data_IF_062421223330
#
_entry.id   IF_062421223330
#
_cell.length_a   1.000
_cell.length_b   1.000
_cell.length_c   1.000
_cell.angle_alpha   90.00
_cell.angle_beta   90.00
_cell.angle_gamma   90.00
#
_symmetry.space_group_name_H-M   'P 1'
#
loop_
_entity.id
_entity.type
_entity.pdbx_description
1 polymer ?
#
# COMPACT_ATOMS: atom_id res chain seq x y z
N UNK A 1 2.23 22.73 -5.35
CA UNK A 1 1.36 21.48 -5.92
C UNK A 1 1.72 20.38 -6.24
N UNK A 2 2.04 20.04 -7.70
CA UNK A 2 2.99 18.84 -7.83
C UNK A 2 4.17 18.43 -7.03
N UNK A 3 4.57 19.27 -6.63
CA UNK A 3 5.97 18.65 -5.94
C UNK A 3 5.79 18.39 -4.77
N UNK A 4 4.25 19.06 -4.04
CA UNK A 4 4.04 18.66 -2.71
C UNK A 4 3.29 17.31 -2.90
N UNK A 5 2.13 17.40 -3.59
CA UNK A 5 1.91 16.22 -3.80
C UNK A 5 2.98 15.12 -4.21
N UNK A 6 3.74 15.20 -4.88
CA UNK A 6 5.00 14.23 -4.98
C UNK A 6 5.44 13.84 -3.47
N UNK A 7 6.14 14.54 -2.78
CA UNK A 7 6.27 14.31 -1.81
C UNK A 7 5.65 13.57 -0.82
N UNK A 8 4.60 14.12 -0.61
CA UNK A 8 3.06 13.63 0.09
C UNK A 8 3.27 12.10 -0.34
N UNK A 9 3.15 11.85 -1.97
CA UNK A 9 3.23 10.42 -2.27
C UNK A 9 4.10 9.79 -1.78
N UNK A 10 5.40 9.76 -2.42
CA UNK A 10 6.81 9.69 -1.82
C UNK A 10 6.99 8.85 -0.32
N UNK A 11 6.15 9.87 0.47
CA UNK A 11 6.02 9.60 2.04
C UNK A 11 5.71 8.63 2.68
N UNK A 12 3.80 8.54 1.73
CA UNK A 12 2.91 7.40 2.08
C UNK A 12 3.11 5.92 1.39
N UNK A 13 3.83 6.58 0.35
CA UNK A 13 4.44 4.78 -0.24
C UNK A 13 5.69 4.30 0.31
N UNK A 14 6.37 5.05 1.49
CA UNK A 14 7.39 4.45 2.12
C UNK A 14 7.14 3.83 3.48
N UNK A 15 6.34 4.76 3.83
CA UNK A 15 5.40 4.18 4.94
C UNK A 15 4.65 2.92 4.73
N UNK A 16 3.86 2.81 3.96
CA UNK A 16 3.38 1.27 3.52
C UNK A 16 4.75 0.48 2.74
N UNK A 17 5.41 0.73 2.72
CA UNK A 17 6.30 -0.38 2.16
C UNK A 17 7.39 -0.80 3.39
N UNK A 18 7.56 0.06 4.29
CA UNK A 18 8.46 -0.06 5.89
C UNK A 18 7.32 -0.91 6.61
N UNK A 19 6.32 -0.80 6.35
CA UNK A 19 5.62 -1.89 7.35
C UNK A 19 5.13 -3.22 6.93
N UNK A 20 4.92 -3.16 5.57
CA UNK A 20 5.17 -4.58 4.48
C UNK A 20 6.39 -5.16 5.07
N UNK A 21 7.36 -4.68 4.76
CA UNK A 21 8.75 -5.37 5.27
C UNK A 21 8.92 -5.86 6.68
N UNK A 22 8.39 -5.14 7.65
CA UNK A 22 8.45 -5.82 9.08
C UNK A 22 7.84 -6.27 8.75
N UNK A 23 6.78 -6.47 8.28
CA UNK A 23 5.64 -7.93 8.30
C UNK A 23 6.03 -9.62 7.51
N UNK A 24 6.69 -9.33 6.60
CA UNK A 24 7.27 -9.99 5.66
C UNK A 24 8.58 -11.00 6.29
N UNK A 25 8.53 -10.92 7.31
CA UNK A 25 10.11 -11.43 8.41
C UNK A 25 10.79 -12.23 7.35
N UNK A 26 11.23 -13.18 8.17
CA UNK A 26 12.78 -13.71 7.32
C UNK A 26 12.04 -14.09 5.93
N UNK A 27 11.52 -13.69 5.34
CA UNK A 27 11.23 -13.84 3.62
C UNK A 27 9.91 -15.48 3.69
N UNK A 28 9.26 -15.69 4.78
CA UNK A 28 9.14 -16.74 5.18
C UNK A 28 7.65 -17.46 4.06
N UNK A 29 6.84 -16.58 3.51
CA UNK A 29 5.98 -17.04 2.50
C UNK A 29 4.50 -16.21 2.01
N UNK A 30 4.03 -16.26 1.39
CA UNK A 30 2.59 -15.69 1.21
C UNK A 30 1.64 -15.70 2.04
N UNK A 31 0.98 -14.85 2.70
CA UNK A 31 -0.08 -15.28 3.76
C UNK A 31 -1.37 -16.55 3.08
N UNK A 32 -1.97 -16.96 3.97
CA UNK A 32 -2.71 -17.76 3.43
C UNK A 32 -4.13 -17.77 4.76
N UNK A 33 -5.25 -18.31 3.54
CA UNK A 33 -6.35 -18.33 4.92
C UNK A 33 -7.01 -19.66 4.93
N UNK A 34 -7.40 -20.19 5.70
CA UNK A 34 -8.03 -21.58 6.39
C UNK A 34 -8.99 -21.32 6.89
N UNK A 35 -10.83 -21.25 6.39
CA UNK A 35 -11.87 -21.05 7.06
C UNK A 35 -11.66 -20.04 7.79
N UNK A 36 -11.60 -19.46 8.96
CA UNK A 36 -11.85 -18.62 9.96
C UNK A 36 -10.51 -17.69 10.75
N UNK A 37 -9.24 -17.89 10.11
CA UNK A 37 -7.77 -18.21 10.47
C UNK A 37 -7.25 -17.51 9.62
N UNK A 38 -6.32 -16.90 9.82
CA UNK A 38 -4.96 -16.24 8.33
C UNK A 38 -3.46 -17.07 9.04
N UNK A 39 -2.93 -17.61 8.84
CA UNK A 39 -1.79 -18.03 8.82
C UNK A 39 -0.60 -16.74 7.66
N UNK A 40 0.01 -15.81 9.01
CA UNK A 40 0.40 -14.85 8.17
C UNK A 40 2.29 -15.33 8.06
N UNK A 41 2.45 -16.45 8.37
CA UNK A 41 3.77 -17.19 8.03
C UNK A 41 3.94 -17.33 9.70
N UNK A 42 4.37 -16.19 10.37
CA UNK A 42 5.26 -16.12 11.85
C UNK A 42 4.07 -16.72 12.98
N UNK A 43 2.95 -16.34 13.02
CA UNK A 43 1.79 -16.63 13.47
C UNK A 43 0.14 -16.91 13.06
N UNK A 44 -0.59 -17.66 13.39
CA UNK A 44 -1.80 -18.10 13.03
C UNK A 44 -2.48 -17.26 13.75
N UNK A 45 -3.68 -16.70 13.39
CA UNK A 45 -4.52 -16.06 13.70
C UNK A 45 -6.27 -16.31 13.31
N UNK A 46 -6.91 -16.31 14.36
CA UNK A 46 -8.12 -17.02 14.44
C UNK A 46 -9.28 -16.05 14.76
N UNK A 47 -10.15 -16.50 14.64
CA UNK A 47 -11.57 -15.56 14.89
C UNK A 47 -11.92 -14.38 14.28
N UNK A 48 -11.63 -14.58 12.40
CA UNK A 48 -11.93 -13.77 11.36
C UNK A 48 -13.18 -14.60 10.95
N UNK A 49 -14.20 -13.11 10.13
CA UNK A 49 -15.44 -14.11 9.58
C UNK A 49 -14.54 -14.41 8.36
N UNK A 50 -14.68 -15.97 7.35
CA UNK A 50 -13.79 -16.36 6.27
C UNK A 50 -13.60 -15.41 5.36
N UNK A 51 -14.53 -14.57 4.56
CA UNK A 51 -14.59 -13.64 4.15
C UNK A 51 -13.31 -12.72 4.42
N UNK A 52 -13.14 -12.26 5.59
CA UNK A 52 -12.14 -11.55 6.37
C UNK A 52 -11.01 -11.96 6.23
N UNK A 53 -10.80 -13.36 6.58
CA UNK A 53 -9.07 -13.76 6.83
C UNK A 53 -9.37 -13.86 4.88
N UNK A 54 -9.73 -13.74 4.28
CA UNK A 54 -9.81 -13.79 2.45
C UNK A 54 -9.27 -12.57 2.42
N UNK A 55 -9.70 -12.04 2.67
CA UNK A 55 -9.41 -10.25 2.13
C UNK A 55 -8.26 -9.99 2.85
N UNK A 56 -7.58 -10.63 3.89
CA UNK A 56 -6.16 -10.17 5.20
C UNK A 56 -5.13 -10.83 4.21
N UNK A 57 -5.61 -12.28 3.70
CA UNK A 57 -4.45 -13.47 3.66
C UNK A 57 -4.27 -12.71 1.91
N UNK A 58 -4.71 -11.96 0.98
CA UNK A 58 -5.03 -11.46 -0.12
C UNK A 58 -4.41 -9.95 -0.53
N UNK A 59 -3.81 -9.61 0.72
CA UNK A 59 -2.89 -8.51 1.06
C UNK A 59 -1.58 -8.53 1.67
N UNK A 60 -1.12 -9.44 1.58
CA UNK A 60 0.37 -10.09 1.86
C UNK A 60 1.20 -8.79 1.99
N UNK A 61 1.94 -8.97 2.62
CA UNK A 61 3.71 -8.18 2.42
C UNK A 61 4.19 -8.15 1.38
N UNK A 62 4.23 -8.96 0.40
CA UNK A 62 5.26 -9.50 -0.85
C UNK A 62 3.87 -8.96 -1.84
N UNK A 63 2.93 -9.00 -2.02
CA UNK A 63 2.21 -7.83 -2.51
C UNK A 63 1.82 -6.53 -2.75
N UNK A 64 1.86 -6.50 -1.22
CA UNK A 64 2.14 -4.90 -0.96
C UNK A 64 3.11 -3.73 -1.32
N UNK A 65 4.45 -4.86 -1.68
CA UNK A 65 5.54 -4.37 -1.84
C UNK A 65 5.49 -4.29 -3.64
N UNK A 66 5.01 -5.08 -3.66
CA UNK A 66 5.15 -5.26 -5.83
C UNK A 66 4.04 -4.43 -5.85
N UNK A 67 2.58 -3.40 -5.19
CA UNK A 67 1.91 -2.70 -5.71
C UNK A 67 2.48 -1.07 -5.27
N UNK A 68 3.34 -0.86 -4.19
CA UNK A 68 4.48 0.33 -3.89
C UNK A 68 5.06 0.33 -4.90
N UNK A 69 6.22 -0.40 -5.43
CA UNK A 69 6.79 -0.75 -6.31
C UNK A 69 6.27 -0.19 -8.17
N UNK A 70 4.95 -0.53 -8.48
CA UNK A 70 4.21 -0.23 -9.70
C UNK A 70 3.70 1.15 -9.65
N UNK A 71 3.59 1.93 -8.27
CA UNK A 71 3.14 3.32 -7.58
C UNK A 71 4.25 4.12 -7.44
N UNK A 72 5.73 3.46 -6.83
CA UNK A 72 6.77 4.59 -7.65
C UNK A 72 6.95 4.74 -8.87
N UNK A 73 6.72 3.33 -9.86
CA UNK A 73 7.23 3.52 -11.20
C UNK A 73 6.40 4.63 -12.27
N UNK A 74 4.46 5.11 -11.61
CA UNK A 74 3.98 5.82 -12.40
C UNK A 74 4.36 7.47 -11.58
N UNK A 75 4.13 7.06 -10.15
CA UNK A 75 5.10 8.46 -9.55
C UNK A 75 6.15 9.20 -10.72
N UNK A 76 7.25 8.39 -10.59
CA UNK A 76 8.80 8.48 -11.24
C UNK A 76 8.62 8.74 -13.20
N UNK A 77 7.48 8.33 -13.47
CA UNK A 77 7.09 8.80 -14.74
C UNK A 77 6.35 10.45 -14.78
N UNK A 78 6.04 10.27 -14.03
CA UNK A 78 4.59 11.78 -13.82
C UNK A 78 5.22 12.39 -13.19
N UNK A 79 6.17 12.99 -12.16
CA UNK A 79 6.41 13.50 -11.31
C UNK A 79 6.89 15.06 -11.85
N UNK A 80 7.24 15.50 -13.25
CA UNK A 80 7.54 16.23 -14.04
C UNK A 80 6.80 16.97 -14.92
N UNK A 81 5.25 16.11 -14.84
CA UNK A 81 4.56 16.63 -16.22
C UNK A 81 3.44 18.12 -15.72
N UNK A 82 2.93 18.34 -16.37
CA UNK A 82 2.41 20.03 -16.21
C UNK A 82 1.32 19.56 -14.90
N UNK A 83 0.79 20.53 -14.12
CA UNK A 83 -0.52 20.39 -13.51
C UNK A 83 -1.70 20.82 -14.10
N UNK A 84 -2.42 20.36 -14.19
CA UNK A 84 -3.61 18.68 -13.36
C UNK A 84 -2.32 17.61 -14.24
N UNK A 85 -1.64 16.76 -13.59
CA UNK A 85 -1.59 15.33 -14.09
C UNK A 85 -2.82 14.20 -13.60
N UNK A 86 -3.36 13.60 -14.54
CA UNK A 86 -4.93 12.74 -13.56
C UNK A 86 -4.35 11.62 -13.35
N UNK A 87 -3.21 11.13 -13.52
CA UNK A 87 -2.57 9.89 -13.10
C UNK A 87 -2.02 10.23 -11.49
N UNK A 88 -1.47 11.20 -11.34
CA UNK A 88 -0.70 11.58 -9.57
C UNK A 88 -2.00 11.93 -8.92
N UNK A 89 -3.51 12.45 -9.61
CA UNK A 89 -4.65 12.30 -8.69
C UNK A 89 -5.54 11.22 -8.18
N UNK A 90 -4.86 10.54 -9.44
CA UNK A 90 -5.64 8.96 -9.22
C UNK A 90 -5.10 8.26 -8.39
N UNK A 91 -3.66 8.25 -8.42
CA UNK A 91 -2.11 8.05 -7.33
C UNK A 91 -3.00 8.29 -5.96
N UNK A 92 -3.24 9.41 -5.63
CA UNK A 92 -3.67 10.22 -4.44
C UNK A 92 -4.68 9.79 -3.88
N UNK A 93 -5.85 9.41 -4.94
CA UNK A 93 -7.09 9.38 -4.50
C UNK A 93 -7.22 8.19 -3.34
N UNK A 94 -6.41 7.44 -2.63
CA UNK A 94 -6.71 6.52 -1.69
C UNK A 94 -6.01 7.21 -0.36
N UNK A 95 -5.92 8.46 -0.59
CA UNK A 95 -5.22 9.62 0.72
C UNK A 95 -5.93 10.70 1.03
N UNK A 96 -7.17 10.99 0.00
CA UNK A 96 -8.22 12.03 0.37
C UNK A 96 -8.28 12.64 1.81
N UNK A 97 -8.55 11.35 2.37
CA UNK A 97 -9.08 11.40 4.33
C UNK A 97 -7.58 11.74 5.32
N UNK A 98 -6.41 11.32 4.37
CA UNK A 98 -5.02 11.73 5.26
C UNK A 98 -4.91 13.32 5.62
N UNK A 99 -4.73 13.19 7.05
CA UNK A 99 -4.80 14.65 8.36
C UNK A 99 -3.81 15.85 7.03
N UNK A 100 -2.84 14.93 6.11
CA UNK A 100 -1.53 15.43 5.66
C UNK A 100 -1.75 15.78 4.36
N UNK A 101 -3.27 15.04 3.82
CA UNK A 101 -3.25 15.64 2.52
C UNK A 101 -3.41 17.58 2.04
N UNK A 102 -2.40 17.35 0.95
CA UNK A 102 -2.67 18.72 0.11
C UNK A 102 -4.14 19.36 0.52
N UNK A 103 -4.22 20.51 0.86
CA UNK A 103 -5.44 20.79 0.97
C UNK A 103 -5.66 21.08 -0.50
N UNK A 104 -5.24 21.62 -1.43
CA UNK A 104 -5.04 21.79 -3.08
C UNK A 104 -4.47 20.84 -4.25
N UNK A 105 -5.42 19.67 -3.68
CA UNK A 105 -4.94 18.55 -4.80
C UNK A 105 -6.63 18.93 -5.94
#
# INVERSE_FOLDING_TARGET
MTEELVRFLEARLHEEADLARRCDGDGCGEWSAHGHTVDFCQVDLSGFHPTIALHVALHDPARVLREVEAKRRILARHARDPWPCHDLRDLASPYTDHPDFPARA
#
